data_IF_006150622529
#
_entry.id   IF_006150622529
#
_cell.length_a   1.000
_cell.length_b   1.000
_cell.length_c   1.000
_cell.angle_alpha   90.00
_cell.angle_beta   90.00
_cell.angle_gamma   90.00
#
_symmetry.space_group_name_H-M   'P 1'
#
loop_
_entity.id
_entity.type
_entity.pdbx_description
1 polymer ?
#
# COMPACT_ATOMS: atom_id res chain seq x y z
N UNK A 1 20.80 59.86 3.21
CA UNK A 1 19.36 59.72 2.77
C UNK A 1 19.35 58.15 3.32
N UNK A 2 18.53 57.78 3.68
CA UNK A 2 17.95 56.18 4.05
C UNK A 2 16.93 56.01 3.30
N UNK A 3 17.01 55.54 2.31
CA UNK A 3 15.98 54.82 1.59
C UNK A 3 15.19 54.02 2.02
N UNK A 4 13.69 54.45 2.63
CA UNK A 4 12.49 54.22 3.35
C UNK A 4 11.79 52.73 2.11
N UNK A 5 12.31 51.47 1.88
CA UNK A 5 11.99 50.49 1.42
C UNK A 5 10.17 50.35 1.99
N UNK A 6 9.10 51.07 1.92
CA UNK A 6 8.00 50.81 2.29
C UNK A 6 7.87 50.45 1.21
N UNK A 7 7.61 49.36 0.59
CA UNK A 7 6.75 48.56 -0.50
C UNK A 7 5.68 47.71 -0.06
N UNK A 8 4.61 48.54 -0.48
CA UNK A 8 3.69 47.93 0.58
C UNK A 8 3.39 46.13 -0.01
N UNK A 9 3.56 45.41 0.96
CA UNK A 9 3.21 43.67 0.73
C UNK A 9 1.42 44.18 -0.07
N UNK A 10 1.76 43.83 -1.56
CA UNK A 10 0.07 43.10 -1.85
C UNK A 10 -0.82 42.66 -0.67
N UNK A 11 -1.95 43.20 0.08
CA UNK A 11 -2.39 42.24 0.63
C UNK A 11 -2.71 40.93 0.33
N UNK A 12 -2.57 39.90 0.85
CA UNK A 12 -2.72 38.55 0.28
C UNK A 12 -4.42 38.50 0.64
N UNK A 13 -4.71 38.16 -0.51
CA UNK A 13 -6.50 37.40 -0.77
C UNK A 13 -6.83 36.51 0.03
N UNK A 14 -7.76 36.32 1.18
CA UNK A 14 -7.76 35.07 1.59
C UNK A 14 -9.13 34.17 0.27
N UNK A 15 -8.48 32.73 0.33
CA UNK A 15 -8.60 32.34 -1.21
C UNK A 15 -9.86 31.18 0.06
N UNK A 16 -9.63 30.24 0.82
CA UNK A 16 -10.85 29.79 1.80
C UNK A 16 -11.08 30.52 2.55
N UNK A 17 -12.02 31.27 3.19
CA UNK A 17 -12.77 32.29 4.26
C UNK A 17 -12.78 30.88 5.73
N UNK A 18 -13.24 30.19 4.71
CA UNK A 18 -14.38 29.22 6.09
C UNK A 18 -13.34 28.00 6.15
N UNK A 19 -11.89 28.45 6.24
CA UNK A 19 -11.01 27.40 6.44
C UNK A 19 -10.80 26.69 7.79
N UNK A 20 -10.62 25.07 7.69
CA UNK A 20 -10.06 24.89 9.10
C UNK A 20 -8.48 23.83 9.15
N UNK A 21 -8.23 23.17 10.07
CA UNK A 21 -7.45 22.67 9.91
C UNK A 21 -7.10 21.50 11.00
N UNK A 22 -6.25 20.72 10.98
CA UNK A 22 -5.87 19.32 12.09
C UNK A 22 -4.53 18.89 11.78
N UNK A 23 -4.00 18.92 13.07
CA UNK A 23 -2.66 18.26 13.10
C UNK A 23 -2.79 17.17 13.70
N UNK A 24 -2.48 16.03 12.98
CA UNK A 24 -3.57 14.17 12.97
C UNK A 24 -2.38 13.51 13.78
N UNK A 25 -2.94 13.63 15.36
CA UNK A 25 -1.86 12.53 16.16
C UNK A 25 -2.30 11.12 16.38
N UNK A 26 -1.55 9.92 16.82
CA UNK A 26 -1.79 8.69 17.30
C UNK A 26 -2.96 8.58 17.88
N UNK A 27 -3.50 9.45 18.78
CA UNK A 27 -4.39 9.12 20.23
C UNK A 27 -5.38 10.75 20.04
N UNK A 28 -4.64 11.63 19.54
CA UNK A 28 -5.39 12.91 19.92
C UNK A 28 -5.31 14.10 17.91
N UNK A 29 -6.11 14.55 18.00
CA UNK A 29 -6.57 15.33 16.79
C UNK A 29 -6.53 16.98 17.13
N UNK A 30 -5.52 17.82 17.16
CA UNK A 30 -5.46 19.00 17.28
C UNK A 30 -6.47 19.95 15.79
N UNK A 31 -7.58 20.26 16.15
CA UNK A 31 -8.29 21.14 15.10
C UNK A 31 -8.03 22.08 15.53
N UNK A 32 -8.04 23.39 14.31
CA UNK A 32 -8.43 24.84 14.28
C UNK A 32 -9.38 24.96 13.59
N UNK A 33 -9.97 26.44 13.75
CA UNK A 33 -10.95 27.09 13.10
C UNK A 33 -10.88 28.54 12.80
N UNK A 34 -11.46 29.18 12.12
CA UNK A 34 -11.39 30.53 12.21
C UNK A 34 -11.81 31.11 14.02
N UNK A 35 -10.93 31.90 14.39
CA UNK A 35 -10.99 33.13 15.86
C UNK A 35 -11.86 33.47 16.07
N UNK A 36 -12.70 34.07 14.88
CA UNK A 36 -14.46 35.29 15.12
C UNK A 36 -15.20 34.05 14.79
N UNK A 37 -14.86 32.24 14.54
CA UNK A 37 -16.19 31.98 14.77
C UNK A 37 -16.28 30.77 15.67
N UNK A 38 -15.46 30.67 16.79
CA UNK A 38 -15.81 30.23 17.59
C UNK A 38 -14.78 31.06 19.13
N UNK A 39 -15.30 30.60 20.27
CA UNK A 39 -14.45 31.53 21.65
C UNK A 39 -13.25 30.55 21.83
N UNK A 40 -13.63 29.21 21.25
CA UNK A 40 -12.23 28.10 21.77
C UNK A 40 -11.88 27.70 20.21
N UNK A 41 -11.31 28.56 19.30
CA UNK A 41 -11.35 28.17 17.91
C UNK A 41 -10.13 27.00 17.66
N UNK A 42 -9.74 26.40 18.53
CA UNK A 42 -8.25 25.42 18.77
C UNK A 42 -9.06 24.58 19.85
N UNK A 43 -9.09 23.26 19.41
CA UNK A 43 -9.93 22.08 20.02
C UNK A 43 -8.71 20.91 19.92
N UNK A 44 -8.48 19.85 21.04
CA UNK A 44 -8.19 18.81 21.36
C UNK A 44 -9.42 17.86 20.98
N UNK A 45 -9.60 16.71 19.97
CA UNK A 45 -10.22 15.78 20.05
C UNK A 45 -9.56 14.46 19.84
N UNK A 46 -10.68 13.02 20.44
CA UNK A 46 -9.80 12.38 19.96
C UNK A 46 -10.30 11.32 19.27
N UNK A 47 -9.69 9.68 19.16
CA UNK A 47 -9.60 9.45 17.53
C UNK A 47 -10.59 8.38 17.37
N UNK A 48 -11.58 7.82 18.21
CA UNK A 48 -12.91 7.11 18.16
C UNK A 48 -13.84 7.34 17.03
N UNK A 49 -14.13 6.76 16.53
CA UNK A 49 -15.57 7.42 15.33
C UNK A 49 -16.35 8.77 16.07
N UNK A 50 -17.39 8.58 17.41
CA UNK A 50 -17.67 9.42 17.61
C UNK A 50 -17.18 10.44 18.02
N UNK A 51 -15.65 11.06 18.40
CA UNK A 51 -14.81 12.13 18.20
C UNK A 51 -14.89 12.66 17.00
N UNK A 52 -14.27 11.74 16.29
CA UNK A 52 -14.27 12.18 14.65
C UNK A 52 -15.46 12.77 14.16
N UNK A 53 -16.94 12.39 14.43
CA UNK A 53 -17.99 12.73 14.30
C UNK A 53 -18.27 14.06 14.87
N UNK A 54 -18.19 14.40 16.20
CA UNK A 54 -17.92 15.56 17.12
C UNK A 54 -17.03 16.63 16.81
N UNK A 55 -15.90 16.51 16.15
CA UNK A 55 -15.46 17.35 15.11
C UNK A 55 -15.88 17.64 13.81
N UNK A 56 -16.47 16.78 13.01
CA UNK A 56 -16.82 17.09 12.22
C UNK A 56 -18.76 18.15 12.31
N UNK A 57 -19.04 18.10 13.29
CA UNK A 57 -20.49 18.45 13.72
C UNK A 57 -20.05 19.98 14.21
N UNK A 58 -18.59 19.98 14.83
CA UNK A 58 -18.21 21.42 15.47
C UNK A 58 -17.62 22.18 14.22
N UNK A 59 -16.88 21.80 13.27
CA UNK A 59 -16.70 22.52 12.08
C UNK A 59 -17.73 22.66 11.11
N UNK A 60 -18.86 21.56 11.35
CA UNK A 60 -20.11 22.59 10.48
C UNK A 60 -20.98 23.79 11.17
N UNK A 61 -20.98 23.29 12.58
CA UNK A 61 -21.65 24.48 13.70
C UNK A 61 -20.31 26.37 13.75
N UNK A 62 -19.12 25.72 13.17
CA UNK A 62 -18.19 26.64 12.72
C UNK A 62 -18.16 27.59 10.89
N UNK A 63 -19.44 26.77 10.49
CA UNK A 63 -19.53 27.36 9.04
C UNK A 63 -18.40 26.98 8.01
N UNK A 64 -17.44 25.72 8.58
CA UNK A 64 -16.24 25.67 7.86
C UNK A 64 -16.76 25.04 6.27
N UNK A 65 -15.78 24.96 5.13
CA UNK A 65 -16.16 24.29 3.70
C UNK A 65 -14.84 23.60 3.30
N UNK A 66 -13.97 23.60 4.08
CA UNK A 66 -12.70 22.93 3.59
C UNK A 66 -11.74 23.37 4.67
N UNK A 67 -10.99 21.87 4.68
CA UNK A 67 -10.01 21.32 5.80
C UNK A 67 -8.72 20.85 5.09
N UNK A 68 -7.73 21.55 6.10
CA UNK A 68 -6.56 20.69 5.56
C UNK A 68 -6.11 20.03 6.75
N UNK A 69 -5.84 18.74 6.70
CA UNK A 69 -4.53 17.85 7.31
C UNK A 69 -3.47 17.70 7.28
N UNK A 70 -2.76 17.47 8.56
CA UNK A 70 -1.08 17.04 8.45
C UNK A 70 -1.65 15.95 9.21
N UNK A 71 -0.60 14.89 8.60
CA UNK A 71 -0.31 13.46 8.95
C UNK A 71 1.01 12.89 8.71
N UNK A 72 1.29 12.50 9.38
CA UNK A 72 3.05 11.27 9.21
C UNK A 72 2.36 9.91 8.97
N UNK A 73 1.41 9.42 9.59
CA UNK A 73 0.88 7.86 9.41
C UNK A 73 0.03 8.20 8.97
N UNK A 74 -1.16 6.80 9.22
CA UNK A 74 -2.72 6.22 8.54
C UNK A 74 -3.58 6.75 9.14
N UNK A 75 -2.76 7.49 10.10
CA UNK A 75 -4.19 8.33 11.36
C UNK A 75 -5.15 8.92 10.39
N UNK A 76 -4.86 9.73 9.27
CA UNK A 76 -5.79 10.80 8.46
C UNK A 76 -6.98 9.82 7.92
N UNK A 77 -6.60 8.70 7.63
CA UNK A 77 -7.97 7.99 6.17
C UNK A 77 -9.19 8.12 7.16
N UNK A 78 -9.51 7.53 8.35
CA UNK A 78 -10.86 7.41 9.01
C UNK A 78 -11.41 8.97 9.56
N UNK A 79 -10.20 10.09 9.26
CA UNK A 79 -10.96 11.75 9.63
C UNK A 79 -10.97 12.29 8.16
N UNK A 80 -10.42 11.77 7.22
CA UNK A 80 -10.52 12.32 6.07
C UNK A 80 -11.92 11.83 5.59
N UNK A 81 -12.04 10.53 5.42
CA UNK A 81 -13.37 9.69 5.38
C UNK A 81 -15.00 10.29 5.80
N UNK A 82 -14.95 10.57 7.08
CA UNK A 82 -15.33 10.81 8.17
C UNK A 82 -16.06 12.49 7.17
N UNK A 83 -15.28 12.99 7.13
CA UNK A 83 -15.27 14.46 6.64
C UNK A 83 -15.37 14.97 5.19
N UNK A 84 -15.08 14.07 4.25
CA UNK A 84 -15.58 14.02 3.08
C UNK A 84 -16.96 13.79 3.07
N UNK A 85 -17.64 12.36 3.96
CA UNK A 85 -18.96 12.06 3.87
C UNK A 85 -19.95 13.51 4.59
N UNK A 86 -19.25 13.90 5.12
CA UNK A 86 -19.78 15.50 6.19
C UNK A 86 -19.93 16.32 5.24
N UNK A 87 -19.48 16.40 3.80
CA UNK A 87 -19.57 17.51 2.74
C UNK A 87 -18.58 18.75 2.60
N UNK A 88 -17.14 18.46 3.16
CA UNK A 88 -16.25 19.32 3.22
C UNK A 88 -15.14 19.00 2.51
N UNK A 89 -14.49 19.93 1.74
CA UNK A 89 -13.51 19.87 1.05
C UNK A 89 -12.30 19.63 1.68
N UNK A 90 -11.48 18.33 1.37
CA UNK A 90 -10.68 18.05 2.21
C UNK A 90 -9.20 17.71 1.29
N UNK A 91 -7.96 17.95 2.21
CA UNK A 91 -6.79 18.60 1.81
C UNK A 91 -6.20 17.51 2.23
N UNK A 92 -5.25 16.48 1.93
CA UNK A 92 -3.93 16.13 2.66
C UNK A 92 -2.47 16.88 3.04
N UNK A 93 -2.33 17.53 3.43
CA UNK A 93 -0.54 17.91 3.68
C UNK A 93 0.47 17.39 3.88
N UNK A 94 1.66 17.27 3.05
CA UNK A 94 2.73 16.74 3.63
C UNK A 94 3.36 17.72 4.58
N UNK A 95 3.37 17.05 6.33
CA UNK A 95 3.76 18.26 6.80
C UNK A 95 5.27 18.53 6.62
N UNK A 96 6.45 18.37 5.77
CA UNK A 96 7.41 19.03 5.40
C UNK A 96 7.04 19.82 5.01
N UNK A 97 6.28 20.57 3.66
CA UNK A 97 5.95 21.45 3.07
C UNK A 97 4.98 22.50 3.90
N UNK A 98 3.96 22.14 5.09
CA UNK A 98 3.62 23.44 6.20
C UNK A 98 4.79 23.84 7.24
N UNK A 99 5.82 22.58 7.35
CA UNK A 99 6.62 23.44 8.32
C UNK A 99 8.00 24.38 7.78
N UNK A 100 8.48 24.16 6.53
CA UNK A 100 9.07 25.42 6.18
C UNK A 100 8.64 26.57 5.44
N UNK A 101 7.22 26.96 5.67
CA UNK A 101 6.59 28.21 5.51
C UNK A 101 7.52 29.41 6.78
N UNK A 102 7.92 30.36 5.69
CA UNK A 102 8.50 31.26 6.86
C UNK A 102 7.57 32.10 7.47
N UNK A 103 7.79 32.88 8.39
CA UNK A 103 6.69 33.77 9.02
C UNK A 103 6.05 33.43 10.46
N UNK A 104 6.24 31.67 10.65
CA UNK A 104 5.62 30.85 11.64
C UNK A 104 5.98 32.17 13.28
N UNK A 105 4.82 32.30 13.96
CA UNK A 105 5.53 32.79 15.51
C UNK A 105 5.22 31.54 16.18
N UNK A 106 5.60 31.73 17.45
CA UNK A 106 6.39 30.63 18.41
C UNK A 106 5.44 29.94 19.36
N UNK A 107 4.36 31.12 18.90
CA UNK A 107 3.16 31.01 20.42
C UNK A 107 1.81 30.55 19.49
N UNK A 108 1.87 30.04 18.49
CA UNK A 108 0.68 29.52 17.31
C UNK A 108 1.13 27.79 17.13
N UNK A 109 -0.12 27.38 17.83
CA UNK A 109 -0.45 25.94 17.74
C UNK A 109 -0.24 25.34 15.72
N UNK A 110 -0.10 23.90 16.00
CA UNK A 110 0.49 23.92 14.71
C UNK A 110 -0.99 23.25 14.06
N UNK A 111 -1.85 22.97 14.03
CA UNK A 111 -2.98 23.17 13.64
C UNK A 111 -3.92 24.55 13.44
N UNK A 112 -3.37 25.60 14.04
CA UNK A 112 -3.46 27.10 13.68
C UNK A 112 -3.34 27.54 12.43
N UNK A 113 -1.76 27.55 12.82
CA UNK A 113 -0.78 27.44 11.63
C UNK A 113 -0.90 27.22 9.95
N UNK A 114 -1.59 25.77 10.05
CA UNK A 114 -1.78 25.15 9.04
C UNK A 114 -3.17 25.57 8.44
N UNK A 115 -4.26 26.28 9.56
CA UNK A 115 -5.34 26.68 9.31
C UNK A 115 -5.26 28.04 8.42
N UNK A 116 -4.07 28.75 8.95
CA UNK A 116 -3.81 30.01 8.40
C UNK A 116 -2.96 29.73 6.71
N UNK A 117 -2.26 29.06 6.71
CA UNK A 117 -1.99 28.55 5.29
C UNK A 117 -3.04 28.00 4.51
N UNK A 118 -3.70 27.60 4.65
CA UNK A 118 -5.26 27.04 3.92
C UNK A 118 -6.14 28.29 3.70
N UNK A 119 -6.43 29.32 4.76
CA UNK A 119 -7.12 30.44 4.33
C UNK A 119 -6.70 31.07 3.07
N UNK A 120 -5.14 31.21 3.11
CA UNK A 120 -4.72 31.82 1.93
C UNK A 120 -4.01 31.15 0.90
N UNK A 121 -4.58 30.17 0.68
CA UNK A 121 -4.26 28.93 -0.28
C UNK A 121 -3.02 28.45 -0.55
N UNK A 122 -1.71 29.05 0.50
CA UNK A 122 -0.64 28.49 0.62
C UNK A 122 -0.56 26.98 0.57
N UNK A 123 -1.69 25.88 0.41
CA UNK A 123 -0.98 24.45 0.96
C UNK A 123 -1.03 23.60 -0.33
N UNK A 124 -0.45 22.87 -0.64
CA UNK A 124 -0.85 21.89 -1.70
C UNK A 124 -1.47 20.64 -1.17
N UNK A 125 -2.43 20.37 -1.57
CA UNK A 125 -2.84 19.01 -1.31
C UNK A 125 -2.14 17.70 -2.00
N UNK A 126 -1.80 16.67 -1.31
CA UNK A 126 -1.19 15.23 -2.13
C UNK A 126 -2.29 14.81 -2.86
N UNK A 127 -2.00 14.38 -3.34
CA UNK A 127 -2.93 13.86 -4.36
C UNK A 127 -3.39 12.05 -4.10
N UNK A 128 -5.25 12.17 -3.70
CA UNK A 128 -5.67 11.42 -3.25
C UNK A 128 -6.64 10.47 -4.28
N UNK A 129 -6.74 9.60 -4.85
CA UNK A 129 -7.25 8.88 -6.03
C UNK A 129 -9.23 9.28 -5.43
N UNK A 130 -10.30 9.14 -6.43
CA UNK A 130 -11.50 8.53 -6.19
C UNK A 130 -11.61 7.36 -5.22
N UNK A 131 -12.18 7.20 -4.27
CA UNK A 131 -12.69 6.04 -3.57
C UNK A 131 -12.62 4.92 -4.36
N UNK A 132 -12.77 4.23 -5.42
CA UNK A 132 -12.93 3.63 -6.48
C UNK A 132 -10.95 2.85 -6.51
N UNK A 133 -10.76 3.77 -6.93
CA UNK A 133 -9.24 4.06 -7.38
C UNK A 133 -8.48 3.80 -6.21
N UNK A 134 -8.99 4.13 -4.65
CA UNK A 134 -8.29 3.86 -3.21
C UNK A 134 -8.50 2.92 -3.33
N UNK A 135 -9.66 2.02 -3.18
CA UNK A 135 -10.22 0.80 -3.23
C UNK A 135 -9.49 -0.14 -3.72
N UNK A 136 -9.36 -0.02 -4.92
CA UNK A 136 -8.19 -0.64 -5.81
C UNK A 136 -6.34 -0.76 -5.48
N UNK A 137 -6.10 0.71 -5.08
CA UNK A 137 -4.93 0.64 -4.86
C UNK A 137 -4.77 -0.08 -3.16
N UNK A 138 -5.56 -0.16 -2.30
CA UNK A 138 -5.59 -0.52 -1.21
C UNK A 138 -5.35 -2.19 -1.49
N UNK A 139 -6.11 -3.29 -2.17
CA UNK A 139 -5.65 -4.77 -2.47
C UNK A 139 -4.30 -4.52 -3.53
N UNK A 140 -4.18 -3.72 -4.10
CA UNK A 140 -2.57 -3.73 -5.09
C UNK A 140 -1.87 -3.86 -3.85
N UNK A 141 -1.26 -2.90 -3.31
CA UNK A 141 -0.67 -3.28 -2.11
C UNK A 141 -0.44 -4.05 -0.96
N UNK A 142 -1.59 -4.64 -0.42
CA UNK A 142 -1.50 -5.69 0.16
C UNK A 142 -0.93 -7.12 -0.47
N UNK A 143 -1.47 -6.87 -1.73
CA UNK A 143 -0.70 -8.19 -2.62
C UNK A 143 0.68 -7.79 -3.10
N UNK A 144 1.04 -6.41 -3.13
CA UNK A 144 2.79 -6.52 -2.72
C UNK A 144 3.33 -6.80 -1.90
N UNK A 145 2.94 -6.56 -0.74
CA UNK A 145 3.28 -7.40 1.08
C UNK A 145 3.35 -8.70 1.20
N UNK A 146 2.38 -9.44 0.27
CA UNK A 146 1.94 -10.62 0.72
C UNK A 146 3.13 -11.20 -0.39
N UNK A 147 3.24 -10.55 -1.73
CA UNK A 147 3.99 -11.08 -2.48
C UNK A 147 6.04 -11.17 -2.10
N UNK A 148 6.09 -10.06 -0.98
CA UNK A 148 7.22 -9.75 -0.63
C UNK A 148 8.04 -10.68 0.32
N UNK A 149 6.41 -10.84 1.03
CA UNK A 149 6.47 -12.36 2.62
C UNK A 149 6.63 -13.75 2.19
N UNK A 150 6.21 -13.95 0.73
CA UNK A 150 6.17 -15.14 -0.10
C UNK A 150 7.68 -15.33 -0.11
N UNK A 151 8.31 -14.21 -0.93
CA UNK A 151 9.91 -14.24 -1.60
C UNK A 151 10.76 -14.26 -0.18
N UNK A 152 10.15 -13.80 0.71
CA UNK A 152 11.16 -14.26 2.08
C UNK A 152 11.62 -16.09 3.05
N UNK A 153 10.26 -16.45 2.04
CA UNK A 153 9.96 -17.76 2.60
C UNK A 153 10.90 -18.64 1.71
N UNK A 154 10.56 -18.38 0.09
CA UNK A 154 11.66 -18.90 -0.62
C UNK A 154 13.28 -19.09 -0.22
N UNK A 155 13.52 -17.93 0.07
CA UNK A 155 15.32 -17.96 0.28
C UNK A 155 15.12 -18.76 2.01
N UNK A 156 13.77 -18.72 2.97
CA UNK A 156 13.98 -19.67 3.23
C UNK A 156 14.17 -20.95 3.29
N UNK A 157 13.45 -21.69 2.42
CA UNK A 157 13.43 -22.82 2.00
C UNK A 157 14.92 -22.97 1.48
N UNK A 158 15.06 -22.41 0.67
CA UNK A 158 16.43 -22.37 0.22
C UNK A 158 17.70 -22.39 0.80
N UNK A 159 17.74 -21.44 1.94
CA UNK A 159 18.60 -22.33 3.19
C UNK A 159 18.60 -23.44 3.84
N UNK A 160 17.44 -23.81 3.78
CA UNK A 160 17.66 -25.37 4.76
C UNK A 160 17.77 -26.36 3.83
N UNK A 161 17.40 -26.13 2.33
CA UNK A 161 17.81 -26.87 1.13
C UNK A 161 19.37 -26.74 1.39
N UNK A 162 20.33 -25.97 1.44
CA UNK A 162 21.53 -25.68 1.65
C UNK A 162 22.37 -26.22 2.91
N UNK A 163 21.20 -26.05 4.06
CA UNK A 163 22.18 -26.68 5.37
C UNK A 163 21.69 -28.13 5.23
N UNK A 164 21.25 -28.49 4.27
CA UNK A 164 21.16 -30.35 4.15
C UNK A 164 21.63 -30.43 3.14
N UNK A 165 22.71 -29.46 2.40
CA UNK A 165 23.64 -29.78 1.32
C UNK A 165 22.88 -30.47 0.03
N UNK A 166 21.80 -30.10 -0.04
CA UNK A 166 20.70 -30.07 -1.18
C UNK A 166 20.65 -28.77 -2.15
N UNK A 167 21.63 -29.16 -3.17
CA UNK A 167 22.07 -28.18 -4.28
C UNK A 167 21.09 -27.63 -5.80
N UNK A 168 19.77 -27.69 -4.95
CA UNK A 168 18.28 -27.88 -6.28
C UNK A 168 18.57 -26.06 -6.90
N UNK A 169 18.64 -25.69 -6.25
CA UNK A 169 18.45 -24.13 -6.73
C UNK A 169 19.73 -24.45 -7.83
N UNK A 170 20.93 -25.19 -8.06
CA UNK A 170 21.77 -24.88 -8.52
C UNK A 170 21.28 -25.46 -10.20
N UNK A 171 20.34 -26.76 -9.92
CA UNK A 171 19.83 -27.49 -11.87
C UNK A 171 18.83 -27.17 -11.43
N UNK A 172 18.26 -26.14 -11.15
CA UNK A 172 16.20 -25.67 -11.62
C UNK A 172 16.27 -24.17 -11.68
N UNK A 173 16.00 -23.81 -12.66
CA UNK A 173 15.53 -22.55 -12.59
C UNK A 173 15.33 -21.40 -11.39
N UNK A 174 14.34 -22.32 -11.01
CA UNK A 174 13.26 -21.85 -10.11
C UNK A 174 12.72 -23.06 -8.88
N UNK A 175 13.33 -22.53 -7.76
CA UNK A 175 12.79 -23.45 -6.51
C UNK A 175 11.30 -23.52 -6.59
N UNK A 176 10.58 -22.63 -6.70
CA UNK A 176 9.11 -22.51 -6.75
C UNK A 176 8.32 -23.05 -8.03
N UNK A 177 9.07 -23.17 -9.35
CA UNK A 177 8.26 -23.69 -10.28
C UNK A 177 7.97 -25.30 -9.89
N UNK A 178 7.33 -25.90 -11.28
CA UNK A 178 7.06 -27.03 -10.86
C UNK A 178 7.57 -28.41 -10.31
N UNK A 179 9.16 -28.46 -11.19
CA UNK A 179 10.08 -29.60 -10.45
C UNK A 179 10.43 -29.24 -9.26
N UNK A 180 10.82 -28.27 -8.99
CA UNK A 180 11.35 -27.70 -7.48
C UNK A 180 10.36 -27.96 -6.57
N UNK A 181 9.52 -27.47 -6.62
CA UNK A 181 8.04 -27.64 -5.50
C UNK A 181 7.50 -29.59 -5.30
N UNK A 182 7.66 -29.78 -6.39
CA UNK A 182 7.36 -31.36 -6.46
C UNK A 182 8.70 -31.95 -5.67
N UNK A 183 9.69 -31.61 -5.73
CA UNK A 183 11.10 -32.42 -4.49
C UNK A 183 10.66 -31.96 -3.68
N UNK A 184 10.39 -30.54 -3.04
CA UNK A 184 10.43 -30.10 -1.86
C UNK A 184 9.36 -30.68 -1.24
N UNK A 185 8.58 -30.60 -1.66
CA UNK A 185 7.40 -31.16 -1.33
C UNK A 185 7.46 -32.56 -1.11
N UNK A 186 8.23 -33.65 -1.69
CA UNK A 186 8.21 -34.76 -1.16
C UNK A 186 9.16 -35.10 -0.45
N UNK A 187 10.60 -34.57 -0.31
CA UNK A 187 11.60 -34.19 0.82
C UNK A 187 10.40 -33.90 2.34
N UNK A 188 9.54 -32.98 1.84
CA UNK A 188 8.58 -32.70 3.38
C UNK A 188 8.24 -33.96 3.93
N UNK A 189 7.56 -34.84 2.77
CA UNK A 189 6.46 -35.76 3.15
C UNK A 189 7.42 -37.41 3.41
N UNK A 190 8.67 -36.86 3.43
CA UNK A 190 9.22 -38.31 4.16
C UNK A 190 10.12 -39.07 2.88
N UNK A 191 10.13 -38.17 1.37
CA UNK A 191 11.40 -39.03 0.54
C UNK A 191 12.64 -38.98 0.91
N UNK A 192 13.48 -39.86 0.63
CA UNK A 192 15.11 -39.59 1.17
C UNK A 192 15.86 -39.76 -0.61
N UNK A 193 15.43 -40.62 -0.98
CA UNK A 193 16.35 -41.56 -2.19
C UNK A 193 16.39 -40.13 -3.18
N UNK A 194 17.71 -40.05 -3.48
CA UNK A 194 17.61 -39.47 -4.59
C UNK A 194 16.87 -39.65 -6.00
N UNK A 195 17.26 -40.58 -5.85
CA UNK A 195 17.07 -41.30 -7.57
C UNK A 195 14.97 -41.38 -7.85
N UNK A 196 14.15 -41.37 -6.82
CA UNK A 196 12.73 -40.72 -6.78
C UNK A 196 12.49 -39.35 -6.67
N UNK A 197 13.89 -39.02 -6.18
CA UNK A 197 13.50 -36.98 -5.93
C UNK A 197 13.87 -37.12 -7.53
N UNK A 198 14.40 -37.50 -7.81
CA UNK A 198 14.84 -36.79 -9.46
C UNK A 198 14.06 -36.93 -10.84
N UNK A 199 13.45 -38.38 -10.35
CA UNK A 199 12.33 -38.85 -11.18
C UNK A 199 11.28 -37.57 -11.00
N UNK A 200 11.10 -36.31 -10.26
CA UNK A 200 10.05 -35.76 -10.57
C UNK A 200 10.59 -34.63 -11.81
N UNK A 201 11.77 -35.02 -12.06
CA UNK A 201 12.08 -34.02 -12.84
C UNK A 201 10.83 -33.60 -14.37
N UNK A 202 10.96 -32.40 -14.92
CA UNK A 202 10.09 -31.99 -15.74
C UNK A 202 10.87 -32.08 -17.27
N UNK A 203 10.94 -32.85 -18.40
CA UNK A 203 11.67 -32.98 -19.38
C UNK A 203 12.15 -31.81 -19.89
N UNK A 204 11.96 -30.80 -19.76
CA UNK A 204 12.55 -29.42 -19.77
C UNK A 204 13.74 -29.24 -19.26
N UNK A 205 13.77 -29.56 -18.22
CA UNK A 205 14.52 -29.05 -17.62
C UNK A 205 16.21 -29.67 -17.71
N UNK A 206 16.98 -28.32 -17.96
CA UNK A 206 18.27 -28.55 -18.82
C UNK A 206 19.36 -29.40 -18.48
N UNK A 207 19.15 -30.02 -17.34
CA UNK A 207 20.25 -30.83 -16.57
C UNK A 207 19.75 -31.79 -16.75
N UNK A 208 20.49 -33.13 -16.72
CA UNK A 208 19.94 -34.49 -17.30
C UNK A 208 19.63 -35.25 -15.67
N UNK A 209 19.10 -36.11 -15.37
CA UNK A 209 18.73 -37.08 -14.22
C UNK A 209 19.64 -37.17 -13.53
N UNK A 210 20.61 -37.69 -13.72
CA UNK A 210 21.72 -37.64 -13.61
C UNK A 210 22.91 -36.63 -12.27
N UNK A 211 22.65 -35.30 -13.44
CA UNK A 211 23.10 -34.13 -12.51
C UNK A 211 22.19 -33.80 -11.53
N UNK A 212 20.70 -33.74 -11.56
CA UNK A 212 19.64 -33.64 -10.37
C UNK A 212 19.61 -34.22 -9.63
N UNK A 213 19.90 -35.71 -9.90
CA UNK A 213 19.83 -36.79 -8.90
C UNK A 213 21.56 -36.32 -7.46
N UNK A 214 22.85 -36.30 -8.23
CA UNK A 214 23.86 -36.09 -7.79
C UNK A 214 23.51 -34.78 -6.65
N UNK A 215 23.06 -33.35 -6.99
CA UNK A 215 22.62 -32.36 -6.18
C UNK A 215 21.71 -32.36 -5.05
N UNK A 216 20.59 -33.76 -4.69
CA UNK A 216 20.31 -34.41 -4.07
C UNK A 216 20.59 -35.29 -2.98
N UNK A 217 22.01 -35.12 -3.07
CA UNK A 217 22.58 -35.71 -2.22
C UNK A 217 22.90 -35.19 -1.13
N UNK A 218 22.63 -35.31 -0.04
CA UNK A 218 22.91 -34.68 1.48
C UNK A 218 21.96 -34.91 2.98
N UNK A 219 22.26 -34.28 3.42
CA UNK A 219 21.80 -35.04 4.80
C UNK A 219 20.60 -34.52 4.97
N UNK A 220 19.68 -35.10 6.17
CA UNK A 220 18.16 -35.11 6.78
C UNK A 220 18.30 -35.02 7.78
N UNK A 221 18.86 -34.33 8.49
CA UNK A 221 18.57 -33.59 9.84
C UNK A 221 17.36 -33.38 10.10
N UNK A 222 16.81 -33.53 11.19
CA UNK A 222 15.42 -33.23 11.33
C UNK A 222 15.42 -31.76 11.99
N UNK A 223 16.14 -31.18 12.17
CA UNK A 223 15.94 -29.35 12.29
C UNK A 223 15.63 -28.90 11.21
N UNK A 224 16.43 -29.14 10.05
CA UNK A 224 16.40 -28.48 8.60
C UNK A 224 15.38 -29.00 8.12
N UNK A 225 14.48 -30.18 8.41
CA UNK A 225 13.81 -30.62 7.14
C UNK A 225 12.49 -29.84 7.84
N UNK A 226 12.41 -29.83 9.74
CA UNK A 226 11.34 -28.69 9.93
C UNK A 226 11.53 -27.48 9.74
N UNK A 227 12.33 -26.77 9.77
CA UNK A 227 12.63 -25.69 9.14
C UNK A 227 11.76 -25.25 7.59
N UNK A 228 12.65 -26.46 6.40
CA UNK A 228 12.19 -26.35 5.58
C UNK A 228 10.35 -26.76 5.20
N UNK A 229 9.85 -27.16 6.19
CA UNK A 229 8.43 -27.45 6.32
C UNK A 229 7.91 -26.62 6.96
N UNK A 230 7.80 -25.26 7.73
CA UNK A 230 7.80 -24.48 7.71
C UNK A 230 7.63 -23.45 7.18
N UNK A 231 8.68 -23.19 6.51
CA UNK A 231 9.13 -22.49 5.04
C UNK A 231 8.14 -22.75 3.81
N UNK A 232 8.01 -23.67 3.82
CA UNK A 232 7.13 -24.37 2.47
C UNK A 232 5.47 -24.05 2.66
N UNK A 233 4.80 -24.20 4.23
CA UNK A 233 3.75 -24.10 4.28
C UNK A 233 3.44 -22.22 4.62
N UNK A 234 4.16 -21.93 4.90
CA UNK A 234 3.91 -20.41 5.14
C UNK A 234 4.04 -19.67 3.56
N UNK A 235 4.82 -20.10 3.05
CA UNK A 235 4.76 -20.28 1.48
C UNK A 235 3.39 -19.79 0.79
N UNK A 236 3.10 -21.30 1.18
CA UNK A 236 1.90 -21.69 0.42
C UNK A 236 0.75 -21.29 1.13
N UNK A 237 0.56 -20.87 2.39
CA UNK A 237 -0.35 -19.56 3.36
C UNK A 237 -0.52 -18.40 2.37
N UNK A 238 0.79 -17.92 1.73
CA UNK A 238 0.82 -16.55 1.35
C UNK A 238 0.28 -16.31 -0.15
N UNK A 239 0.93 -17.42 -0.77
CA UNK A 239 0.11 -17.90 -2.65
C UNK A 239 -1.26 -17.57 -2.19
N UNK A 240 -1.85 -18.44 -1.18
CA UNK A 240 -3.57 -18.39 -1.35
C UNK A 240 -3.87 -16.92 -0.73
N UNK A 241 -3.14 -16.87 -0.13
CA UNK A 241 -3.91 -15.09 0.57
C UNK A 241 -3.68 -14.33 -0.75
N UNK A 242 -2.67 -14.41 -1.57
CA UNK A 242 -2.28 -13.17 -3.24
C UNK A 242 -3.34 -13.76 -3.63
N UNK A 243 -3.78 -14.80 -4.16
CA UNK A 243 -5.20 -15.08 -4.92
C UNK A 243 -6.38 -14.68 -4.23
N UNK A 244 -6.58 -14.76 -2.91
CA UNK A 244 -8.02 -14.10 -2.66
C UNK A 244 -7.86 -12.10 -2.92
N UNK A 245 -6.49 -12.25 -2.59
CA UNK A 245 -6.15 -10.23 -3.49
C UNK A 245 -6.70 -10.41 -4.53
N UNK A 246 -5.90 -10.91 -5.23
CA UNK A 246 -6.59 -11.25 -7.13
C UNK A 246 -7.73 -11.29 -7.49
N UNK A 247 -8.56 -11.64 -6.64
CA UNK A 247 -10.18 -12.14 -6.77
C UNK A 247 -10.61 -10.68 -6.38
N UNK A 248 -10.61 -10.02 -5.45
CA UNK A 248 -10.92 -8.90 -4.61
C UNK A 248 -10.57 -7.74 -5.89
N UNK A 249 -9.30 -7.69 -6.34
CA UNK A 249 -8.65 -6.37 -7.06
C UNK A 249 -9.68 -7.05 -8.85
N UNK A 250 -9.67 -8.08 -9.03
CA UNK A 250 -10.75 -8.63 -10.90
C UNK A 250 -12.44 -7.81 -10.38
N UNK A 251 -12.77 -7.98 -8.95
CA UNK A 251 -14.72 -7.50 -8.92
C UNK A 251 -13.94 -5.65 -9.04
N UNK A 252 -13.18 -5.35 -7.96
CA UNK A 252 -12.92 -3.95 -7.88
C UNK A 252 -12.73 -3.36 -8.94
N UNK A 253 -11.93 -3.80 -9.99
CA UNK A 253 -11.66 -3.54 -11.68
C UNK A 253 -13.60 -3.57 -12.52
N UNK A 254 -14.10 -4.74 -12.25
CA UNK A 254 -14.89 -5.07 -13.35
C UNK A 254 -15.94 -3.83 -12.84
N UNK A 255 -15.88 -3.51 -11.56
CA UNK A 255 -17.14 -2.61 -11.31
C UNK A 255 -16.54 -1.11 -12.01
N UNK A 256 -15.15 -0.76 -12.09
CA UNK A 256 -15.09 0.51 -12.86
C UNK A 256 -15.39 0.08 -14.60
N UNK A 257 -14.99 -1.13 -14.97
CA UNK A 257 -15.53 -1.23 -16.38
C UNK A 257 -17.11 -1.44 -16.93
N UNK A 258 -17.68 -1.97 -15.81
CA UNK A 258 -19.17 -1.47 -15.84
C UNK A 258 -19.84 0.07 -16.52
N UNK A 259 -19.03 0.79 -16.11
CA UNK A 259 -19.60 2.20 -15.67
C UNK A 259 -18.55 3.35 -17.21
N UNK A 260 -17.64 2.57 -18.13
CA UNK A 260 -16.86 3.39 -18.74
C UNK A 260 -17.77 3.05 -20.75
N UNK A 261 -19.03 2.59 -20.31
CA UNK A 261 -20.00 2.44 -21.84
C UNK A 261 -19.69 1.71 -23.44
N UNK A 262 -20.35 1.19 -23.84
CA UNK A 262 -20.83 -0.04 -24.75
C UNK A 262 -19.69 0.02 -26.35
N UNK A 263 -18.76 1.02 -26.32
CA UNK A 263 -18.27 1.23 -27.32
C UNK A 263 -16.44 1.33 -27.96
N UNK A 264 -16.45 -0.10 -26.78
CA UNK A 264 -14.78 -0.12 -26.73
C UNK A 264 -14.61 -0.99 -28.05
N UNK A 265 -13.47 -0.09 -28.82
CA UNK A 265 -12.57 -1.07 -29.94
C UNK A 265 -12.46 -2.23 -29.89
N UNK A 266 -12.24 -3.82 -30.22
CA UNK A 266 -11.66 -4.85 -29.97
C UNK A 266 -10.06 -4.29 -29.46
N UNK A 267 -10.31 -5.12 -28.17
CA UNK A 267 -8.72 -5.48 -27.75
C UNK A 267 -7.62 -5.46 -28.44
N UNK A 268 -6.67 -5.19 -28.71
CA UNK A 268 -5.60 -5.06 -29.94
C UNK A 268 -4.96 -6.13 -29.16
N UNK A 269 -3.54 -7.18 -29.92
CA UNK A 269 -3.17 -8.12 -29.83
C UNK A 269 -2.00 -7.85 -28.35
N UNK A 270 -1.56 -8.95 -27.90
CA UNK A 270 -1.05 -8.72 -26.95
C UNK A 270 0.83 -8.26 -27.52
N UNK A 271 0.99 -7.11 -27.02
CA UNK A 271 3.01 -6.97 -27.62
C UNK A 271 3.25 -7.80 -26.84
N UNK A 272 3.54 -8.45 -25.23
CA UNK A 272 4.51 -9.15 -24.68
C UNK A 272 3.52 -10.54 -24.45
N UNK A 273 3.96 -11.83 -25.06
CA UNK A 273 3.13 -13.13 -25.21
C UNK A 273 3.65 -13.63 -23.55
N UNK A 274 5.20 -13.51 -23.10
CA UNK A 274 5.52 -13.99 -22.05
C UNK A 274 4.32 -14.12 -20.57
N UNK A 275 4.23 -14.46 -19.72
CA UNK A 275 3.28 -14.37 -18.09
C UNK A 275 4.71 -14.18 -17.53
N UNK A 276 3.93 -12.78 -16.84
CA UNK A 276 5.33 -12.08 -16.08
C UNK A 276 5.03 -12.88 -14.78
N UNK A 277 6.45 -13.17 -14.01
CA UNK A 277 6.12 -13.57 -12.63
C UNK A 277 5.43 -12.71 -12.04
N UNK A 278 4.38 -13.61 -10.77
CA UNK A 278 3.59 -12.83 -9.85
C UNK A 278 2.81 -12.11 -10.50
N UNK A 279 2.42 -12.29 -11.98
CA UNK A 279 0.97 -11.56 -12.60
C UNK A 279 -0.10 -12.40 -11.76
N UNK A 280 -1.11 -11.21 -11.63
CA UNK A 280 -2.79 -11.52 -11.20
C UNK A 280 -3.07 -12.98 -11.73
N UNK A 281 -3.92 -13.90 -10.74
CA UNK A 281 -4.34 -14.59 -11.46
C UNK A 281 -5.79 -14.50 -12.36
N UNK A 282 -5.80 -13.62 -12.64
CA UNK A 282 -7.17 -13.03 -13.45
C UNK A 282 -6.64 -11.91 -14.73
N UNK A 283 -7.34 -12.21 -16.28
CA UNK A 283 -6.66 -11.44 -17.15
C UNK A 283 -6.91 -9.87 -16.93
N UNK A 284 -5.99 -9.12 -16.51
CA UNK A 284 -5.41 -8.18 -16.01
C UNK A 284 -5.50 -7.08 -17.40
N UNK A 285 -5.75 -7.73 -18.72
CA UNK A 285 -5.40 -7.26 -19.77
C UNK A 285 -7.07 -6.52 -20.28
N UNK A 286 -7.60 -7.94 -20.28
CA UNK A 286 -9.21 -7.89 -20.72
C UNK A 286 -9.97 -6.98 -19.51
N UNK A 287 -9.78 -7.33 -18.38
CA UNK A 287 -9.87 -6.35 -17.17
C UNK A 287 -10.24 -4.89 -17.33
N UNK A 288 -8.64 -4.23 -17.56
CA UNK A 288 -8.11 -2.64 -17.75
C UNK A 288 -8.96 -2.03 -18.97
N UNK A 289 -8.80 -2.64 -20.07
CA UNK A 289 -9.12 -2.15 -21.52
C UNK A 289 -10.64 -1.30 -21.43
N UNK A 290 -11.24 -1.78 -20.32
CA UNK A 290 -12.32 -0.68 -20.41
C UNK A 290 -12.56 0.19 -19.81
N UNK A 291 -11.24 -0.04 -18.64
CA UNK A 291 -11.59 1.08 -17.50
C UNK A 291 -11.01 2.61 -17.31
#
# INVERSE_FOLDING_TARGET
>A
MTKRKTGGHPDLKMVNPNAAAIDIGSTMHMAAVNPDADTMPVRAFGTFTQDLHDLADWFQSCGVTSVAMESTAVYWIPVFEILEAHGFEVILVNARYAKNVPGRKTDVSDAGWLRQLHSYGLLRGSFRPEAEVATLRAYVRQRERLTEYATAHIQHMQKALMEMNLQLHHVVSDITGATGMRIIRAIVGGERDPEALAAFRDVRCKFSIDTIKAALVGNDREEHVFALTQSLEVYDFYKAQIKACDHKLEVAVGALTVRASDNLAPLPKARIKGRQHNAPSFDVRSALYGV
#
